data_IF_714111088108
#
_entry.id   IF_714111088108
#
_cell.length_a   1.000
_cell.length_b   1.000
_cell.length_c   1.000
_cell.angle_alpha   90.00
_cell.angle_beta   90.00
_cell.angle_gamma   90.00
#
_symmetry.space_group_name_H-M   'P 1'
#
loop_
_entity.id
_entity.type
_entity.pdbx_description
1 polymer ?
#
# COMPACT_ATOMS: atom_id res chain seq x y z
N UNK A 1 37.27 5.78 4.08
CA UNK A 1 36.63 6.75 3.07
C UNK A 1 35.63 6.45 3.20
N UNK A 2 34.59 7.65 3.97
CA UNK A 2 33.05 7.63 3.94
C UNK A 2 32.55 7.97 3.00
N UNK A 3 31.73 6.93 2.22
CA UNK A 3 30.88 7.31 1.34
C UNK A 3 29.82 8.02 2.25
N UNK A 4 29.88 9.20 1.81
CA UNK A 4 28.48 10.24 2.30
C UNK A 4 27.18 9.64 0.79
N UNK A 5 26.66 8.82 1.29
CA UNK A 5 25.19 8.52 0.75
C UNK A 5 24.53 9.52 0.52
N UNK A 6 24.30 9.80 -0.41
CA UNK A 6 23.70 10.94 -1.13
C UNK A 6 22.63 11.15 -0.66
N UNK A 7 21.84 12.22 0.15
CA UNK A 7 21.09 12.44 0.98
C UNK A 7 19.37 11.96 0.08
N UNK A 8 19.10 10.95 0.89
CA UNK A 8 17.63 10.12 0.66
C UNK A 8 16.78 11.92 0.00
N UNK A 9 16.21 11.41 -1.06
CA UNK A 9 14.93 12.24 -1.32
C UNK A 9 13.89 11.82 0.25
N UNK A 10 13.98 12.61 1.04
CA UNK A 10 12.96 12.90 2.03
C UNK A 10 11.29 13.44 1.57
N UNK A 11 10.29 12.72 1.78
CA UNK A 11 9.12 13.41 1.25
C UNK A 11 8.57 14.47 2.36
N UNK A 12 7.68 15.09 2.83
CA UNK A 12 7.15 15.87 3.72
C UNK A 12 5.58 15.83 3.99
N UNK A 13 5.24 15.83 4.97
CA UNK A 13 3.70 16.30 5.74
C UNK A 13 3.01 17.28 4.72
N UNK A 14 1.81 16.89 4.24
CA UNK A 14 1.51 17.78 3.33
C UNK A 14 -0.15 17.60 4.18
N UNK A 15 -0.91 18.22 3.74
CA UNK A 15 -2.73 18.78 4.04
C UNK A 15 -3.49 18.86 2.21
N UNK A 16 -4.10 17.81 2.74
CA UNK A 16 -4.99 17.88 1.22
C UNK A 16 -6.62 17.49 1.50
N UNK A 17 -7.79 17.86 0.44
CA UNK A 17 -9.07 17.89 1.10
C UNK A 17 -9.34 16.35 0.20
N UNK A 18 -10.47 16.10 1.22
CA UNK A 18 -11.10 14.57 1.24
C UNK A 18 -12.01 15.41 0.01
N UNK A 19 -12.97 13.99 -0.72
CA UNK A 19 -14.44 14.54 -1.21
C UNK A 19 -15.45 14.77 -0.77
N UNK A 20 -15.62 14.85 0.62
CA UNK A 20 -16.71 15.61 1.51
C UNK A 20 -16.15 17.37 1.84
N UNK A 21 -15.02 17.77 1.42
CA UNK A 21 -14.14 18.81 1.59
C UNK A 21 -13.76 19.06 3.44
N UNK A 22 -13.54 17.93 4.08
CA UNK A 22 -12.84 17.96 5.09
C UNK A 22 -11.18 17.99 4.82
N UNK A 23 -10.68 18.27 5.65
CA UNK A 23 -8.68 18.40 5.56
C UNK A 23 -8.27 16.85 5.90
N UNK A 24 -7.39 16.19 5.48
CA UNK A 24 -6.48 15.27 6.05
C UNK A 24 -5.30 16.00 5.96
N UNK A 25 -4.41 15.20 6.49
CA UNK A 25 -3.04 15.27 5.99
C UNK A 25 -2.37 14.44 5.68
N UNK A 26 -1.74 13.86 4.90
CA UNK A 26 -0.71 12.15 4.88
C UNK A 26 1.09 13.27 4.28
N UNK A 27 1.68 12.13 4.13
CA UNK A 27 3.02 12.12 3.52
C UNK A 27 3.12 12.18 2.19
N UNK A 28 4.12 13.13 1.35
CA UNK A 28 4.10 13.34 0.04
C UNK A 28 5.45 12.92 -0.44
N UNK A 29 6.16 11.74 -0.75
CA UNK A 29 7.61 12.23 -1.55
C UNK A 29 7.50 12.33 -3.07
N UNK A 30 8.35 13.05 -3.39
CA UNK A 30 7.88 13.40 -4.72
C UNK A 30 9.63 13.35 -5.58
N UNK A 31 9.69 12.78 -6.88
CA UNK A 31 10.86 12.64 -7.47
C UNK A 31 11.56 14.18 -7.70
N UNK A 32 12.45 14.08 -8.26
CA UNK A 32 13.45 15.20 -8.17
C UNK A 32 13.02 16.01 -9.70
N UNK A 33 12.60 14.92 -10.97
CA UNK A 33 11.81 15.96 -11.60
C UNK A 33 9.95 14.96 -11.83
N UNK A 34 9.37 16.51 -11.60
CA UNK A 34 7.69 16.07 -11.47
C UNK A 34 6.99 16.19 -13.30
N UNK A 35 7.51 16.44 -13.72
CA UNK A 35 6.81 16.76 -14.88
C UNK A 35 6.38 15.22 -15.65
N UNK A 36 5.27 15.07 -15.27
CA UNK A 36 4.97 13.39 -16.02
C UNK A 36 5.11 12.60 -15.10
N UNK A 37 5.75 12.41 -14.00
CA UNK A 37 5.76 11.69 -12.93
C UNK A 37 4.29 11.25 -12.91
N UNK A 38 4.09 9.58 -12.92
CA UNK A 38 3.00 9.04 -12.23
C UNK A 38 2.94 8.92 -10.66
N UNK A 39 1.69 8.91 -9.99
CA UNK A 39 1.58 8.90 -8.52
C UNK A 39 0.86 7.51 -8.02
N UNK A 40 1.33 7.39 -7.16
CA UNK A 40 0.82 5.81 -6.56
C UNK A 40 0.50 6.44 -4.79
N UNK A 41 -0.68 5.99 -4.50
CA UNK A 41 -1.24 5.75 -3.25
C UNK A 41 -0.66 5.09 -2.49
N UNK A 42 -0.22 4.91 -1.24
CA UNK A 42 0.69 4.39 -0.46
C UNK A 42 -0.21 3.89 0.86
N UNK A 43 -0.75 2.95 1.40
CA UNK A 43 -1.52 3.11 2.54
C UNK A 43 -0.69 1.90 3.47
N UNK A 44 -0.83 2.92 4.59
CA UNK A 44 -0.18 2.31 6.13
C UNK A 44 -0.49 0.85 6.26
N UNK A 45 0.09 0.09 7.33
CA UNK A 45 -0.45 -0.62 7.57
C UNK A 45 -0.78 -0.45 9.11
N UNK A 46 -1.17 -1.16 10.40
CA UNK A 46 -2.36 -0.74 11.23
C UNK A 46 -1.28 -0.15 12.15
N UNK A 47 -0.25 0.63 11.81
CA UNK A 47 0.80 1.37 13.11
C UNK A 47 0.49 2.37 13.13
N UNK A 48 -0.38 3.14 11.57
CA UNK A 48 -0.24 4.65 11.40
C UNK A 48 0.94 4.93 10.64
N UNK A 49 0.91 6.27 10.44
CA UNK A 49 2.23 6.98 9.43
C UNK A 49 3.29 6.88 9.94
N UNK A 50 4.21 5.80 10.19
CA UNK A 50 5.82 5.69 11.02
C UNK A 50 6.82 6.09 9.95
N UNK A 51 7.88 5.19 10.26
CA UNK A 51 8.84 5.61 9.32
C UNK A 51 9.40 4.58 8.27
N UNK A 52 8.50 3.49 8.98
CA UNK A 52 8.79 2.54 8.00
C UNK A 52 8.07 2.16 6.58
N UNK A 53 6.76 3.17 6.73
CA UNK A 53 5.86 3.73 5.55
C UNK A 53 6.28 4.80 4.88
N UNK A 54 6.74 5.85 5.18
CA UNK A 54 7.19 6.96 4.56
C UNK A 54 8.32 6.53 3.99
N UNK A 55 9.21 5.35 4.82
CA UNK A 55 10.66 4.76 3.67
C UNK A 55 10.21 4.05 2.52
N UNK A 56 8.66 3.78 2.61
CA UNK A 56 8.37 3.10 1.23
C UNK A 56 7.78 4.20 0.26
N UNK A 57 7.08 5.00 0.46
CA UNK A 57 7.06 6.26 -0.36
C UNK A 57 8.08 7.08 -0.87
N UNK A 58 9.78 7.23 -0.17
CA UNK A 58 10.30 8.27 -0.10
C UNK A 58 11.46 6.61 -1.43
N UNK A 59 11.31 5.43 -0.83
CA UNK A 59 11.81 4.68 -2.40
C UNK A 59 11.13 4.72 -3.69
N UNK A 60 9.94 4.88 -3.66
CA UNK A 60 9.03 4.94 -4.95
C UNK A 60 9.35 6.39 -5.59
N UNK A 61 9.18 7.46 -4.56
CA UNK A 61 10.08 8.74 -5.22
C UNK A 61 11.35 8.49 -5.52
N UNK A 62 12.09 8.06 -4.89
CA UNK A 62 13.36 7.54 -5.66
C UNK A 62 13.58 6.55 -6.85
N UNK A 63 12.91 6.14 -7.08
CA UNK A 63 12.30 5.17 -8.55
C UNK A 63 11.37 6.21 -9.40
N UNK A 64 11.09 7.37 -9.05
CA UNK A 64 10.52 8.52 -10.10
C UNK A 64 8.49 8.44 -10.42
N UNK A 65 8.67 7.96 -9.00
CA UNK A 65 7.14 7.97 -8.69
C UNK A 65 6.93 9.41 -7.74
N UNK A 66 5.33 9.84 -8.21
CA UNK A 66 4.69 10.47 -6.69
C UNK A 66 3.74 9.90 -6.27
N UNK A 67 4.76 9.74 -4.55
CA UNK A 67 4.05 9.07 -3.61
C UNK A 67 3.55 9.28 -2.49
N UNK A 68 2.01 9.14 -1.65
CA UNK A 68 1.45 9.71 -0.81
C UNK A 68 0.70 8.85 -0.05
N UNK A 69 1.29 8.99 1.22
CA UNK A 69 0.47 8.18 1.99
C UNK A 69 -0.11 9.18 3.05
N UNK A 70 -2.07 8.81 2.74
CA UNK A 70 -2.96 9.88 3.68
C UNK A 70 -2.68 8.80 4.78
N UNK A 71 -3.42 9.95 6.19
CA UNK A 71 -3.47 9.53 7.30
C UNK A 71 -4.77 9.38 7.86
N UNK A 72 -4.39 7.92 7.88
CA UNK A 72 -6.24 7.45 8.11
C UNK A 72 -6.16 7.48 9.90
N UNK A 73 -5.35 7.51 10.46
CA UNK A 73 -5.41 7.35 12.04
C UNK A 73 -5.14 9.23 12.64
N UNK A 74 -5.44 9.90 11.61
CA UNK A 74 -5.57 11.82 12.04
C UNK A 74 -4.43 11.93 12.76
N UNK A 75 -3.04 11.21 12.87
CA UNK A 75 -1.83 11.90 13.65
C UNK A 75 -1.09 10.88 14.67
N UNK A 76 -2.39 9.58 14.83
CA UNK A 76 -2.34 8.68 15.29
C UNK A 76 -1.41 7.65 15.24
N UNK A 77 -0.29 7.27 15.57
CA UNK A 77 0.49 5.99 15.61
C UNK A 77 0.92 5.10 16.52
N UNK A 78 1.37 4.19 16.77
CA UNK A 78 1.76 2.90 17.90
C UNK A 78 2.76 2.19 17.66
N UNK A 79 3.16 1.33 18.52
CA UNK A 79 4.60 0.58 18.43
C UNK A 79 3.91 -0.69 19.05
N UNK A 80 2.83 -0.49 19.79
CA UNK A 80 1.71 -1.39 20.89
C UNK A 80 0.88 -2.24 20.12
N UNK A 81 0.83 -3.96 20.21
CA UNK A 81 0.17 -4.20 19.77
C UNK A 81 -1.66 -3.83 19.82
N UNK A 82 -2.50 -4.06 20.99
CA UNK A 82 -3.07 -3.76 21.14
C UNK A 82 -3.77 -2.19 21.14
N UNK A 83 -2.86 -0.80 21.33
CA UNK A 83 -3.49 -0.06 20.51
C UNK A 83 -3.48 -0.19 18.87
N UNK A 84 -2.39 -0.81 18.12
CA UNK A 84 -2.65 -0.72 17.17
C UNK A 84 -3.92 -1.37 16.26
N UNK A 85 -4.42 -2.38 17.18
CA UNK A 85 -5.78 -3.26 17.28
C UNK A 85 -6.49 -2.49 17.66
N UNK A 86 -6.69 -1.24 18.51
CA UNK A 86 -7.84 -0.42 18.71
C UNK A 86 -8.18 0.32 17.81
N UNK A 87 -6.97 1.19 17.02
CA UNK A 87 -6.71 1.71 15.99
C UNK A 87 -7.45 1.76 14.49
N UNK A 88 -6.65 0.17 14.50
CA UNK A 88 -7.34 -0.27 13.53
C UNK A 88 -9.65 -0.76 13.50
N UNK A 89 -9.48 -1.06 14.41
CA UNK A 89 -10.83 -1.32 14.88
C UNK A 89 -11.67 -0.23 15.24
N UNK A 90 -11.39 1.05 15.25
CA UNK A 90 -11.84 1.97 15.08
C UNK A 90 -11.91 2.93 13.70
N UNK A 91 -11.31 2.60 12.84
CA UNK A 91 -10.93 2.96 11.59
C UNK A 91 -12.40 2.41 10.70
N UNK A 92 -13.42 3.21 10.10
CA UNK A 92 -14.66 3.31 9.18
C UNK A 92 -13.33 2.78 7.87
N UNK A 93 -13.34 1.76 7.65
CA UNK A 93 -12.94 1.50 6.28
C UNK A 93 -13.43 2.22 5.20
N UNK A 94 -14.65 2.27 4.99
CA UNK A 94 -15.60 2.86 3.95
C UNK A 94 -15.57 4.09 4.29
N UNK A 95 -15.36 4.61 4.84
CA UNK A 95 -14.72 6.18 4.93
C UNK A 95 -13.85 6.44 4.63
N UNK A 96 -12.46 5.53 5.33
CA UNK A 96 -11.35 5.65 4.73
C UNK A 96 -10.68 5.39 3.12
N UNK A 97 -11.61 4.54 2.47
CA UNK A 97 -11.76 4.32 1.17
C UNK A 97 -12.11 5.60 0.59
N UNK A 98 -13.71 5.93 0.86
CA UNK A 98 -14.67 6.45 -0.22
C UNK A 98 -14.44 8.10 0.02
N UNK A 99 -13.33 8.54 1.18
CA UNK A 99 -13.08 10.07 1.54
C UNK A 99 -11.24 10.41 1.77
N UNK A 100 -10.69 8.95 2.67
CA UNK A 100 -9.28 9.67 2.67
C UNK A 100 -8.70 9.20 0.90
N UNK A 101 -8.55 8.20 0.74
CA UNK A 101 -7.81 7.25 -0.47
C UNK A 101 -9.00 8.08 -1.42
N UNK A 102 -9.53 8.34 -1.87
CA UNK A 102 -10.35 9.25 -2.98
C UNK A 102 -9.53 10.39 -2.90
N UNK A 103 -9.66 11.09 -2.01
CA UNK A 103 -9.50 12.40 -1.69
C UNK A 103 -7.60 12.41 -1.87
N UNK A 104 -7.09 11.43 -1.77
CA UNK A 104 -5.40 11.54 -2.19
C UNK A 104 -4.88 11.27 -3.44
N UNK A 105 -6.07 10.11 -4.49
CA UNK A 105 -6.32 9.81 -5.43
C UNK A 105 -6.43 11.29 -6.65
N UNK A 106 -7.48 12.46 -5.95
CA UNK A 106 -8.23 13.45 -6.48
C UNK A 106 -6.79 14.73 -6.31
N UNK A 107 -6.21 14.02 -5.08
CA UNK A 107 -4.71 14.90 -5.13
C UNK A 107 -3.58 15.21 -6.01
N UNK A 108 -3.52 13.97 -5.99
CA UNK A 108 -2.17 13.10 -6.95
C UNK A 108 -2.38 13.83 -8.63
N UNK A 109 -4.12 13.54 -8.88
CA UNK A 109 -4.29 13.76 -10.78
C UNK A 109 -4.32 15.20 -10.89
N UNK A 110 -4.39 16.45 -9.56
CA UNK A 110 -3.92 17.55 -10.73
C UNK A 110 -2.26 17.76 -10.83
N UNK A 111 -1.29 16.62 -11.21
CA UNK A 111 -0.32 16.77 -11.40
C UNK A 111 0.00 15.60 -12.04
N UNK A 112 -0.71 14.38 -11.85
CA UNK A 112 -0.61 13.12 -12.69
C UNK A 112 -1.24 12.44 -13.23
N UNK A 113 -1.57 11.99 -14.44
CA UNK A 113 -2.49 11.08 -15.58
C UNK A 113 -2.45 9.80 -15.10
N UNK A 114 -1.60 9.39 -14.46
CA UNK A 114 -2.24 8.18 -13.73
C UNK A 114 -1.67 7.88 -12.36
N UNK A 115 -2.70 7.10 -11.68
CA UNK A 115 -2.32 6.97 -10.38
C UNK A 115 -2.27 5.33 -9.94
N UNK A 116 -1.63 4.84 -9.21
CA UNK A 116 -1.72 3.28 -8.48
C UNK A 116 -2.14 3.23 -7.21
N UNK A 117 -2.24 2.08 -6.85
CA UNK A 117 -2.55 2.39 -5.33
C UNK A 117 -1.47 1.26 -4.85
N UNK A 118 -0.82 1.05 -3.57
CA UNK A 118 -0.21 -0.08 -3.11
C UNK A 118 -0.55 0.09 -1.34
N UNK A 119 -0.48 -1.33 -0.78
CA UNK A 119 -0.52 -1.28 0.96
C UNK A 119 0.27 -2.46 1.44
N UNK A 120 0.14 -2.36 2.33
CA UNK A 120 0.77 -3.25 3.32
C UNK A 120 -0.26 -3.84 4.89
N UNK A 121 -0.50 -5.26 4.61
CA UNK A 121 -1.37 -5.89 5.68
C UNK A 121 -2.77 -4.76 5.54
N UNK A 122 -3.56 -4.49 6.99
CA UNK A 122 -4.30 -3.61 6.53
C UNK A 122 -4.85 -2.79 5.38
N UNK A 123 -3.58 -2.02 5.03
CA UNK A 123 -3.13 -1.52 3.86
C UNK A 123 -3.42 -1.95 2.59
N UNK A 124 -3.12 -3.49 2.62
CA UNK A 124 -3.45 -4.97 1.61
C UNK A 124 -5.02 -4.59 1.22
N UNK A 125 -5.69 -4.82 2.32
CA UNK A 125 -7.18 -5.07 2.30
C UNK A 125 -7.54 -3.62 1.94
N UNK A 126 -7.56 -2.67 2.22
CA UNK A 126 -7.99 -1.33 1.24
C UNK A 126 -7.58 -0.94 0.29
N UNK A 127 -6.46 -1.38 -0.15
CA UNK A 127 -6.08 -1.37 -1.48
C UNK A 127 -6.84 -2.50 -2.18
N UNK A 128 -7.56 -3.33 -1.94
CA UNK A 128 -8.22 -4.32 -2.82
C UNK A 128 -9.75 -3.52 -2.38
N UNK A 129 -9.93 -3.17 -1.55
CA UNK A 129 -11.30 -2.08 -1.63
C UNK A 129 -11.43 -1.11 -1.95
N UNK A 130 -10.30 -0.19 -2.58
CA UNK A 130 -10.24 0.86 -3.46
C UNK A 130 -10.34 0.81 -4.69
N UNK A 131 -9.65 -0.17 -4.97
CA UNK A 131 -9.63 -0.59 -6.49
C UNK A 131 -11.12 -0.86 -6.87
N UNK A 132 -11.76 -1.36 -5.87
CA UNK A 132 -13.15 -1.88 -6.46
C UNK A 132 -14.04 -0.53 -6.05
N UNK A 133 -13.71 0.41 -5.52
CA UNK A 133 -14.70 1.85 -5.19
C UNK A 133 -13.94 2.46 -5.71
N UNK A 134 -12.92 2.41 -6.33
CA UNK A 134 -11.85 4.00 -7.05
C UNK A 134 -11.77 3.50 -8.38
N UNK A 135 -12.67 4.09 -9.47
CA UNK A 135 -12.56 3.54 -10.64
C UNK A 135 -11.27 4.34 -11.66
N UNK A 136 -10.49 5.49 -11.08
CA UNK A 136 -9.15 5.69 -11.57
C UNK A 136 -8.00 5.08 -11.38
N UNK A 137 -7.73 4.37 -10.44
CA UNK A 137 -6.70 3.36 -10.01
C UNK A 137 -6.21 2.96 -11.65
N UNK A 138 -5.32 2.90 -12.04
CA UNK A 138 -4.69 2.16 -13.48
C UNK A 138 -4.25 0.93 -12.64
N UNK A 139 -3.76 0.58 -11.66
CA UNK A 139 -3.34 -0.73 -10.90
C UNK A 139 -3.09 -0.23 -9.88
N UNK A 140 -2.90 -1.88 -8.80
CA UNK A 140 -3.08 -1.64 -7.76
C UNK A 140 -1.53 -3.21 -7.54
N UNK A 141 -0.89 -3.09 -6.26
CA UNK A 141 -0.09 -3.95 -5.60
C UNK A 141 -0.60 -4.23 -4.53
N UNK A 142 -0.90 -5.47 -3.96
CA UNK A 142 -1.20 -5.93 -2.45
C UNK A 142 -0.35 -6.63 -1.68
N UNK A 143 -0.30 -6.31 -0.51
CA UNK A 143 1.08 -7.33 0.38
C UNK A 143 0.29 -7.52 1.55
N UNK A 144 0.71 -8.61 1.34
CA UNK A 144 0.20 -9.72 2.51
C UNK A 144 -1.07 -9.57 3.52
N UNK A 145 -2.48 -8.82 2.58
CA UNK A 145 -3.82 -8.25 3.41
C UNK A 145 -4.58 -8.49 2.11
N UNK A 146 -5.82 -8.82 2.78
CA UNK A 146 -7.27 -8.91 2.00
C UNK A 146 -8.38 -8.47 3.25
N UNK A 147 -9.36 -8.04 2.66
CA UNK A 147 -10.41 -8.17 3.10
C UNK A 147 -11.53 -9.07 3.15
N UNK A 148 -12.41 -8.86 4.06
CA UNK A 148 -12.89 -10.37 3.99
C UNK A 148 -14.06 -10.38 2.97
N UNK A 149 -14.05 -11.80 2.24
CA UNK A 149 -14.73 -11.69 0.74
C UNK A 149 -15.89 -11.14 0.57
N UNK A 150 -16.63 -11.78 1.64
CA UNK A 150 -17.70 -10.84 1.63
C UNK A 150 -17.87 -9.36 1.43
N UNK A 151 -16.77 -8.14 1.80
CA UNK A 151 -17.09 -7.15 1.68
C UNK A 151 -16.26 -7.01 0.44
N UNK A 152 -15.80 -7.87 -0.44
CA UNK A 152 -15.24 -7.42 -1.97
C UNK A 152 -16.11 -7.52 -2.95
N UNK A 153 -16.47 -6.48 -3.74
CA UNK A 153 -17.15 -6.57 -5.20
C UNK A 153 -16.14 -6.76 -6.15
N UNK A 154 -15.69 -7.75 -6.50
CA UNK A 154 -14.42 -8.61 -7.37
C UNK A 154 -15.04 -7.41 -8.54
N UNK A 155 -16.23 -7.91 -8.84
CA UNK A 155 -16.66 -7.95 -10.25
C UNK A 155 -16.73 -6.04 -10.60
N UNK A 156 -16.51 -4.99 -9.88
CA UNK A 156 -16.17 -4.09 -10.02
C UNK A 156 -14.29 -3.31 -10.14
N UNK A 157 -13.15 -4.47 -9.78
CA UNK A 157 -12.11 -3.79 -10.32
C UNK A 157 -12.01 -4.38 -11.34
N UNK A 158 -11.48 -3.60 -12.47
CA UNK A 158 -11.28 -2.84 -13.72
C UNK A 158 -9.63 -3.04 -13.58
N UNK A 159 -9.10 -2.49 -12.76
CA UNK A 159 -7.13 -2.10 -12.11
C UNK A 159 -6.80 -3.72 -12.57
N UNK A 160 -5.91 -3.82 -13.39
CA UNK A 160 -4.49 -4.78 -13.01
C UNK A 160 -4.22 -4.83 -11.38
N UNK A 161 -3.88 -5.85 -11.21
CA UNK A 161 -3.13 -6.27 -9.72
C UNK A 161 -1.92 -6.77 -9.59
N UNK A 162 -1.02 -7.23 -8.88
CA UNK A 162 0.00 -8.31 -8.45
C UNK A 162 -0.70 -8.32 -6.56
N UNK A 163 -0.46 -9.14 -6.40
CA UNK A 163 -0.40 -9.47 -5.07
C UNK A 163 0.79 -10.12 -4.45
N UNK A 164 1.55 -10.23 -3.14
CA UNK A 164 2.36 -10.46 -2.65
C UNK A 164 1.95 -11.15 -1.32
N UNK A 165 2.54 -12.81 -0.95
CA UNK A 165 1.46 -13.52 -0.23
C UNK A 165 2.82 -14.24 0.45
N UNK A 166 2.77 -14.31 1.39
CA UNK A 166 3.73 -15.73 2.32
C UNK A 166 3.12 -16.86 2.60
N UNK A 167 3.82 -18.09 2.78
CA UNK A 167 3.23 -19.51 2.68
C UNK A 167 3.50 -19.67 3.95
N UNK A 168 3.92 -18.68 5.17
CA UNK A 168 3.72 -19.07 6.24
C UNK A 168 3.18 -17.75 7.30
N UNK A 169 2.12 -17.30 6.33
CA UNK A 169 1.05 -16.18 7.23
C UNK A 169 0.24 -16.73 8.31
N UNK A 170 0.34 -16.16 9.60
CA UNK A 170 -0.55 -16.83 10.37
C UNK A 170 -1.92 -15.85 10.63
N UNK A 171 -2.01 -14.86 9.69
CA UNK A 171 -2.92 -14.10 9.68
C UNK A 171 -3.97 -13.76 8.35
N UNK A 172 -3.27 -14.35 7.06
CA UNK A 172 -3.37 -14.61 6.26
C UNK A 172 -3.18 -15.38 5.40
N UNK A 173 -3.58 -16.90 5.83
CA UNK A 173 -3.31 -18.28 5.02
C UNK A 173 -3.17 -18.00 4.04
N UNK A 174 -2.40 -19.91 3.21
CA UNK A 174 -2.39 -19.59 1.98
C UNK A 174 -3.40 -20.19 1.26
N UNK A 175 -4.42 -20.88 2.11
CA UNK A 175 -5.67 -21.75 1.39
C UNK A 175 -6.77 -20.57 0.95
N UNK A 176 -7.09 -19.21 2.03
CA UNK A 176 -7.67 -18.29 1.89
C UNK A 176 -7.30 -17.04 0.83
N UNK A 177 -5.49 -17.10 0.57
CA UNK A 177 -5.15 -16.31 -0.39
C UNK A 177 -5.46 -17.04 -2.00
N UNK A 178 -5.62 -18.13 -2.18
CA UNK A 178 -6.12 -19.18 -3.07
C UNK A 178 -7.91 -18.72 -3.22
N UNK A 179 -8.31 -19.15 -2.49
CA UNK A 179 -9.97 -18.85 -2.65
C UNK A 179 -10.02 -17.04 -3.39
N UNK A 180 -9.04 -15.93 -2.64
CA UNK A 180 -8.83 -14.14 -2.96
C UNK A 180 -8.80 -14.77 -4.45
N UNK A 181 -7.60 -15.62 -5.15
CA UNK A 181 -6.97 -15.54 -6.44
C UNK A 181 -8.48 -16.18 -7.34
N UNK A 182 -9.04 -17.24 -7.04
CA UNK A 182 -10.51 -17.58 -7.66
C UNK A 182 -11.29 -16.62 -7.58
N UNK A 183 -11.66 -16.02 -6.49
CA UNK A 183 -12.87 -14.79 -7.13
C UNK A 183 -12.56 -13.54 -7.93
N UNK A 184 -11.29 -13.13 -7.66
CA UNK A 184 -10.63 -12.34 -8.68
C UNK A 184 -10.75 -12.70 -9.94
N UNK A 185 -10.32 -14.21 -10.85
CA UNK A 185 -10.01 -14.62 -11.41
C UNK A 185 -11.05 -15.25 -12.56
N UNK A 186 -12.31 -15.60 -11.53
CA UNK A 186 -13.70 -16.04 -11.79
C UNK A 186 -14.35 -14.57 -12.17
N UNK A 187 -14.02 -12.95 -11.78
CA UNK A 187 -14.58 -11.85 -12.06
C UNK A 187 -13.88 -10.85 -13.15
N UNK A 188 -13.15 -12.17 -13.81
CA UNK A 188 -11.62 -11.76 -14.82
C UNK A 188 -11.34 -10.54 -14.24
N UNK A 189 -10.50 -10.18 -13.44
CA UNK A 189 -9.60 -9.36 -12.97
C UNK A 189 -8.00 -9.87 -13.53
N UNK A 190 -7.78 -8.76 -14.03
CA UNK A 190 -6.17 -8.80 -14.13
C UNK A 190 -5.36 -9.44 -13.00
N UNK A 191 -5.05 -10.48 -12.26
CA UNK A 191 -4.63 -10.73 -11.17
C UNK A 191 -3.47 -11.37 -11.35
N UNK A 192 -2.09 -11.23 -11.14
CA UNK A 192 -1.28 -11.95 -10.61
C UNK A 192 -0.62 -12.36 -9.05
N UNK A 193 -0.59 -13.03 -8.83
CA UNK A 193 0.07 -13.58 -7.04
C UNK A 193 1.36 -14.06 -7.28
N UNK A 194 2.10 -13.69 -6.58
CA UNK A 194 3.37 -14.15 -5.81
C UNK A 194 3.30 -14.93 -4.66
N UNK A 195 3.67 -15.85 -4.56
CA UNK A 195 3.67 -16.26 -3.28
C UNK A 195 5.78 -16.47 -2.41
N UNK A 196 5.78 -16.50 -1.65
CA UNK A 196 6.96 -16.63 -1.09
C UNK A 196 7.45 -17.08 0.41
N UNK A 197 8.35 -18.32 0.67
CA UNK A 197 8.59 -18.61 2.01
C UNK A 197 8.71 -18.06 2.65
N UNK A 198 7.88 -16.82 3.09
CA UNK A 198 8.37 -16.05 4.01
C UNK A 198 7.11 -16.17 5.64
N UNK A 199 6.93 -15.18 6.70
CA UNK A 199 6.05 -14.90 7.43
C UNK A 199 5.04 -13.52 6.87
N UNK A 200 4.53 -13.11 7.73
CA UNK A 200 3.68 -12.26 7.87
C UNK A 200 4.41 -10.97 8.12
N UNK A 201 4.04 -9.42 7.27
CA UNK A 201 5.09 -8.41 7.18
C UNK A 201 6.37 -8.77 7.22
N UNK A 202 6.61 -9.89 5.60
CA UNK A 202 8.21 -9.60 5.64
C UNK A 202 8.75 -8.44 4.44
N UNK A 203 7.87 -7.76 4.60
CA UNK A 203 8.44 -6.67 4.08
C UNK A 203 8.69 -5.64 4.91
N UNK A 204 8.56 -5.68 6.28
CA UNK A 204 8.28 -4.58 7.48
C UNK A 204 9.46 -4.95 7.77
N UNK A 205 10.45 -3.97 7.30
CA UNK A 205 11.95 -3.58 8.08
C UNK A 205 11.67 -3.40 9.75
N UNK A 206 10.89 -3.05 10.21
CA UNK A 206 10.24 -3.17 11.76
C UNK A 206 10.29 -4.49 12.57
N UNK A 207 9.87 -5.67 11.35
CA UNK A 207 9.02 -6.78 11.87
C UNK A 207 10.80 -7.43 12.72
N UNK A 208 11.45 -7.14 13.42
CA UNK A 208 12.55 -7.33 13.66
C UNK A 208 12.48 -7.79 15.41
N UNK A 209 13.51 -8.51 16.27
CA UNK A 209 13.85 -8.84 17.16
C UNK A 209 12.45 -9.37 17.95
N UNK A 210 12.72 -9.08 19.67
CA UNK A 210 12.23 -9.78 20.27
C UNK A 210 10.93 -8.96 20.65
N UNK A 211 10.41 -8.06 20.22
CA UNK A 211 9.52 -6.77 20.38
C UNK A 211 8.57 -7.06 19.82
N UNK A 212 9.20 -7.73 18.28
CA UNK A 212 8.07 -8.44 17.29
C UNK A 212 6.51 -9.16 17.68
N UNK A 213 5.47 -9.04 16.96
CA UNK A 213 4.52 -9.37 17.02
C UNK A 213 4.62 -11.11 16.48
N UNK A 214 4.62 -12.09 17.36
CA UNK A 214 4.77 -13.61 17.39
C UNK A 214 3.82 -13.79 15.89
N UNK A 215 4.56 -14.36 14.96
CA UNK A 215 4.26 -14.52 13.38
C UNK A 215 4.15 -13.72 12.25
N UNK A 216 4.87 -12.49 12.92
CA UNK A 216 5.78 -11.24 11.89
C UNK A 216 6.97 -11.57 12.05
N UNK A 217 7.86 -11.55 10.58
CA UNK A 217 9.45 -11.35 10.35
C UNK A 217 9.71 -10.70 9.01
N UNK A 218 10.46 -10.21 8.87
CA UNK A 218 11.01 -9.19 7.87
C UNK A 218 11.80 -10.24 7.52
N UNK A 219 11.81 -10.33 6.06
CA UNK A 219 12.68 -11.62 5.08
C UNK A 219 12.95 -10.01 4.03
N UNK A 220 14.77 -10.08 4.08
CA UNK A 220 15.68 -9.10 3.43
C UNK A 220 15.18 -9.44 2.05
N UNK A 221 15.68 -10.44 1.59
CA UNK A 221 15.77 -11.43 0.36
C UNK A 221 14.27 -11.40 -0.48
N UNK A 222 13.02 -11.49 0.50
CA UNK A 222 11.84 -11.99 0.01
C UNK A 222 11.04 -10.74 -0.11
N UNK A 223 11.41 -9.57 0.53
CA UNK A 223 10.90 -8.01 0.66
C UNK A 223 11.57 -7.61 -0.95
N UNK A 224 12.98 -7.47 -1.27
CA UNK A 224 13.46 -6.79 -2.29
C UNK A 224 13.49 -7.49 -3.47
N UNK A 225 12.93 -9.01 -3.73
CA UNK A 225 12.32 -9.70 -4.89
C UNK A 225 11.24 -9.32 -4.97
N UNK A 226 9.80 -9.45 -4.10
CA UNK A 226 8.83 -8.96 -4.24
C UNK A 226 8.57 -7.20 -4.71
N UNK A 227 9.41 -6.29 -3.72
CA UNK A 227 9.72 -5.33 -4.23
C UNK A 227 10.06 -4.91 -5.91
N UNK A 228 11.01 -5.59 -6.53
CA UNK A 228 11.44 -5.18 -7.68
C UNK A 228 10.53 -5.88 -9.21
N UNK A 229 9.47 -6.72 -8.54
CA UNK A 229 8.49 -7.53 -9.03
C UNK A 229 7.45 -6.09 -9.23
N UNK A 230 6.97 -5.46 -8.02
CA UNK A 230 6.39 -4.31 -8.08
C UNK A 230 6.68 -3.36 -8.92
N UNK A 231 7.91 -3.12 -9.10
CA UNK A 231 8.67 -1.53 -9.65
C UNK A 231 8.36 -2.26 -11.10
N UNK A 232 8.84 -3.46 -11.46
CA UNK A 232 8.38 -3.80 -12.62
C UNK A 232 7.21 -3.31 -13.25
N UNK A 233 5.66 -4.30 -12.66
CA UNK A 233 4.65 -4.00 -12.90
C UNK A 233 4.28 -2.73 -13.05
N UNK A 234 4.82 -1.70 -12.00
CA UNK A 234 3.91 -0.72 -12.27
C UNK A 234 4.97 0.29 -12.89
N UNK A 235 6.35 -0.35 -13.49
CA UNK A 235 6.52 0.44 -14.84
C UNK A 235 6.03 -0.04 -15.96
N UNK A 236 5.69 -1.02 -16.21
CA UNK A 236 4.48 -1.83 -17.38
C UNK A 236 3.49 -0.49 -17.79
N UNK A 237 2.81 -0.63 -16.63
CA UNK A 237 1.12 -0.11 -16.73
C UNK A 237 1.37 1.40 -16.20
N UNK A 238 2.36 2.11 -15.64
CA UNK A 238 2.11 3.50 -15.45
C UNK A 238 2.98 4.00 -16.58
N UNK A 239 4.11 3.97 -16.82
CA UNK A 239 5.42 4.66 -17.61
C UNK A 239 4.96 3.93 -19.24
N UNK A 240 4.88 2.66 -19.76
CA UNK A 240 4.73 2.18 -20.63
C UNK A 240 3.36 1.93 -21.47
N UNK A 241 2.41 1.87 -20.53
CA UNK A 241 0.67 2.00 -21.15
C UNK A 241 0.10 3.09 -21.49
#
# INVERSE_FOLDING_TARGET
MHNKKAGRARGQMISFQRPDGATINGYLASPAVLTGAPAIVVIQEWWGINDQIKGVADRLAECGYRALVPDLYRGALTVEEEEAHHLMNELDFSDAVSQDIKGAVQYLQADSDKVAVTGYCMGGALTLLALSAIPEFVCGAVWYGFPPLEYLDASKIKAALIGHWATHDAFFNIETVGELESTLHENNVDATFYTYLAHHAFANEDAVGNGRIPGTQYDATWSEMAWDRTLTFFGRKLWLS
#
